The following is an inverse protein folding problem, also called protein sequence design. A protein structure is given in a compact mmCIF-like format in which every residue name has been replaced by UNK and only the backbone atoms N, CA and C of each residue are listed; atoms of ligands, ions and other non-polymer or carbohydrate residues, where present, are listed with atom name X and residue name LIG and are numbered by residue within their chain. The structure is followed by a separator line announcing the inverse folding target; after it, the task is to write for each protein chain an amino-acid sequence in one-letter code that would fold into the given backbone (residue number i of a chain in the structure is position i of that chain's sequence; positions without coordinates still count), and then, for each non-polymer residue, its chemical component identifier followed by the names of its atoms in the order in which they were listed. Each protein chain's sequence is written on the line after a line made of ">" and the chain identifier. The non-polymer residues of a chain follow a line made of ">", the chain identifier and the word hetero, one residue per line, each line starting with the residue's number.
data_IF_419594732837
#
_entry.id   IF_419594732837
#
_cell.length_a   1.000
_cell.length_b   1.000
_cell.length_c   1.000
_cell.angle_alpha   90.00
_cell.angle_beta   90.00
_cell.angle_gamma   90.00
#
_symmetry.space_group_name_H-M   'P 1'
#
loop_
_entity.id
_entity.type
_entity.pdbx_description
1 polymer ?
#
# COMPACT_ATOMS: atom_id res chain seq x y z
N UNK A 1 53.08 45.66 6.80
CA UNK A 1 53.18 44.67 6.35
C UNK A 1 52.36 43.71 7.42
N UNK A 2 50.92 43.45 7.14
CA UNK A 2 49.91 42.79 8.27
C UNK A 2 48.54 42.91 7.16
N UNK A 3 48.18 43.52 6.22
CA UNK A 3 47.18 43.25 5.32
C UNK A 3 46.75 42.27 4.76
N UNK A 4 47.61 41.18 4.50
CA UNK A 4 47.50 39.71 3.71
C UNK A 4 46.97 38.53 4.65
N UNK A 5 47.34 38.62 5.81
CA UNK A 5 47.39 37.33 6.48
C UNK A 5 45.67 37.27 6.72
N UNK A 6 45.00 38.56 7.30
CA UNK A 6 43.26 38.44 7.59
C UNK A 6 42.57 38.37 6.63
N UNK A 7 42.62 38.34 5.05
CA UNK A 7 42.15 38.12 3.81
C UNK A 7 41.95 36.35 3.65
N UNK A 8 43.16 35.88 4.20
CA UNK A 8 43.42 34.15 3.82
C UNK A 8 42.53 33.26 5.21
N UNK A 9 42.49 34.00 6.23
CA UNK A 9 41.79 33.50 7.42
C UNK A 9 40.75 33.41 7.08
N UNK A 10 39.98 34.78 6.51
CA UNK A 10 38.39 34.60 6.18
C UNK A 10 37.63 34.29 5.54
N UNK A 11 38.46 33.76 4.14
CA UNK A 11 38.38 32.91 3.16
C UNK A 11 38.03 31.42 4.17
N UNK A 12 38.65 30.83 4.36
CA UNK A 12 38.79 29.61 5.09
C UNK A 12 37.85 29.61 6.35
N UNK A 13 37.30 30.85 7.01
CA UNK A 13 35.86 30.52 7.44
C UNK A 13 35.11 30.56 6.84
N UNK A 14 34.72 31.04 6.09
CA UNK A 14 33.59 31.40 5.15
C UNK A 14 33.31 29.90 4.30
N UNK A 15 34.70 29.13 4.05
CA UNK A 15 34.53 27.95 3.26
C UNK A 15 33.72 27.11 4.44
N UNK A 16 34.46 27.35 5.51
CA UNK A 16 34.27 25.92 6.81
C UNK A 16 32.70 26.09 6.62
N UNK A 17 32.39 27.56 6.72
CA UNK A 17 31.05 27.98 7.05
C UNK A 17 29.60 27.14 6.20
N UNK A 18 30.49 27.15 5.09
CA UNK A 18 29.39 26.63 3.65
C UNK A 18 29.61 25.08 3.57
N UNK A 19 31.04 24.43 4.34
CA UNK A 19 30.94 23.30 3.78
C UNK A 19 30.17 22.65 5.04
N UNK A 20 30.01 23.29 6.65
CA UNK A 20 29.36 23.01 7.19
C UNK A 20 27.24 22.84 6.89
N UNK A 21 27.23 24.01 6.50
CA UNK A 21 26.15 24.46 5.87
C UNK A 21 25.43 23.10 4.48
N UNK A 22 26.44 23.30 4.02
CA UNK A 22 26.19 21.72 2.56
C UNK A 22 25.95 20.34 3.50
N UNK A 23 26.80 20.25 4.91
CA UNK A 23 26.60 19.11 5.25
C UNK A 23 24.93 19.39 5.90
N UNK A 24 24.67 20.17 6.47
CA UNK A 24 23.38 20.23 6.89
C UNK A 24 22.01 19.90 6.54
N UNK A 25 22.30 20.61 5.18
CA UNK A 25 21.62 20.73 4.11
C UNK A 25 21.50 19.15 3.56
N UNK A 26 22.41 18.07 3.34
CA UNK A 26 22.82 16.74 3.37
C UNK A 26 21.81 16.19 4.17
N UNK A 27 21.92 16.43 5.16
CA UNK A 27 21.34 15.57 6.40
C UNK A 27 20.26 15.69 6.64
N UNK A 28 19.32 16.94 6.46
CA UNK A 28 18.28 17.42 6.58
C UNK A 28 17.15 16.81 5.22
N UNK A 29 17.86 16.63 3.89
CA UNK A 29 17.76 16.44 2.84
C UNK A 29 17.19 14.67 2.49
N UNK A 30 18.35 14.26 3.73
CA UNK A 30 18.32 12.52 3.93
C UNK A 30 17.15 11.95 4.52
N UNK A 31 16.98 12.75 5.96
CA UNK A 31 16.22 12.72 7.12
C UNK A 31 14.49 12.56 5.96
N UNK A 32 14.39 13.86 5.13
CA UNK A 32 13.26 14.33 4.63
C UNK A 32 12.77 13.44 3.68
N UNK A 33 14.13 12.47 2.80
CA UNK A 33 13.84 11.25 1.82
C UNK A 33 13.59 10.06 2.32
N UNK A 34 13.83 10.11 3.87
CA UNK A 34 13.62 9.02 4.64
C UNK A 34 11.96 9.16 5.22
N UNK A 35 11.20 10.32 5.56
CA UNK A 35 10.03 10.44 5.59
C UNK A 35 9.34 10.71 4.55
N UNK A 36 9.56 10.95 3.42
CA UNK A 36 9.12 11.10 2.26
C UNK A 36 8.63 10.51 1.56
N UNK A 37 9.82 9.37 1.29
CA UNK A 37 10.32 7.90 0.46
C UNK A 37 10.03 6.96 0.99
N UNK A 38 9.65 6.67 2.78
CA UNK A 38 9.38 5.30 3.26
C UNK A 38 7.87 4.87 2.30
N UNK A 39 8.49 4.20 1.75
CA UNK A 39 7.70 3.16 0.64
C UNK A 39 7.19 1.81 1.58
N UNK A 40 5.89 1.29 1.06
CA UNK A 40 5.61 0.05 1.71
C UNK A 40 6.13 -0.73 0.78
N UNK A 41 6.28 -2.19 1.68
CA UNK A 41 6.60 -3.42 0.96
C UNK A 41 5.86 -3.48 -0.56
N UNK A 42 6.83 -4.35 -1.38
CA UNK A 42 6.64 -4.26 -2.63
C UNK A 42 5.95 -6.03 -2.66
N UNK A 43 4.65 -5.91 -2.87
CA UNK A 43 3.72 -7.03 -3.41
C UNK A 43 3.88 -7.75 -4.63
N UNK A 44 5.24 -8.44 -5.10
CA UNK A 44 4.91 -9.18 -6.46
C UNK A 44 4.68 -10.42 -6.56
N UNK A 45 4.57 -11.10 -5.95
CA UNK A 45 4.10 -12.40 -5.85
C UNK A 45 2.40 -12.58 -4.67
N UNK A 46 1.98 -14.31 -5.27
CA UNK A 46 0.86 -13.96 -4.36
C UNK A 46 1.08 -14.85 -2.86
N UNK A 47 2.16 -15.26 -3.35
CA UNK A 47 3.35 -15.71 -1.96
C UNK A 47 2.91 -14.51 -0.76
N UNK A 48 3.48 -13.40 -1.04
CA UNK A 48 4.20 -12.14 -0.73
C UNK A 48 2.68 -11.49 -0.37
N UNK A 49 1.77 -12.15 -0.67
CA UNK A 49 0.55 -10.88 -0.49
C UNK A 49 0.05 -11.63 0.66
N UNK A 50 0.03 -13.08 0.42
CA UNK A 50 -0.55 -13.99 1.23
C UNK A 50 -0.06 -13.89 2.72
N UNK A 51 1.13 -13.79 3.22
CA UNK A 51 2.15 -13.45 4.19
C UNK A 51 1.83 -12.29 4.57
N UNK A 52 1.89 -10.95 3.74
CA UNK A 52 1.46 -10.01 4.59
C UNK A 52 0.03 -9.53 5.15
N UNK A 53 -1.52 -10.24 4.28
CA UNK A 53 -2.47 -10.26 4.77
C UNK A 53 -2.87 -11.04 6.36
N UNK A 54 -1.61 -12.51 6.25
CA UNK A 54 -1.75 -12.78 7.46
C UNK A 54 -1.28 -11.99 8.70
N UNK A 55 -0.16 -10.97 8.54
CA UNK A 55 -0.28 -10.20 9.61
C UNK A 55 -0.74 -9.63 10.23
N UNK A 56 -2.14 -8.96 9.32
CA UNK A 56 -2.80 -7.88 9.35
C UNK A 56 -4.20 -8.16 10.06
N UNK A 57 -4.81 -9.26 9.47
CA UNK A 57 -6.32 -10.33 9.19
C UNK A 57 -5.82 -11.36 10.53
N UNK A 58 -4.72 -11.69 10.89
CA UNK A 58 -4.76 -12.77 11.65
C UNK A 58 -5.72 -12.98 13.07
N UNK A 59 -6.04 -11.64 13.79
CA UNK A 59 -6.70 -11.52 14.79
C UNK A 59 -8.29 -10.91 14.37
N UNK A 60 -8.89 -10.78 13.44
CA UNK A 60 -9.76 -10.74 12.69
C UNK A 60 -11.31 -11.35 12.93
N UNK A 61 -11.51 -11.63 14.10
CA UNK A 61 -12.90 -12.32 14.62
C UNK A 61 -14.06 -12.20 14.07
N UNK A 62 -14.03 -11.18 12.89
CA UNK A 62 -15.28 -10.88 12.42
C UNK A 62 -14.72 -10.92 10.58
N UNK A 63 -15.88 -11.22 10.02
CA UNK A 63 -15.47 -11.17 8.50
C UNK A 63 -15.44 -9.83 8.28
N UNK A 64 -14.45 -9.28 7.16
CA UNK A 64 -14.12 -7.85 6.81
C UNK A 64 -13.89 -8.21 5.71
N UNK A 65 -13.99 -6.88 4.92
CA UNK A 65 -13.90 -6.46 3.79
C UNK A 65 -12.81 -5.57 3.34
N UNK A 66 -11.40 -6.12 3.13
CA UNK A 66 -10.20 -4.97 3.15
C UNK A 66 -9.67 -4.66 1.55
N UNK A 67 -8.54 -3.36 1.64
CA UNK A 67 -8.51 -3.28 0.01
C UNK A 67 -6.89 -2.86 0.06
N UNK A 68 -5.62 -3.47 0.05
CA UNK A 68 -4.72 -3.35 -0.06
C UNK A 68 -4.35 -2.16 -1.51
N UNK A 69 -4.57 -0.67 -1.35
CA UNK A 69 -4.07 0.35 -2.67
C UNK A 69 -2.82 0.13 -2.86
N UNK A 70 -2.29 -0.18 -3.88
CA UNK A 70 -0.96 -0.30 -4.84
C UNK A 70 -0.28 1.08 -5.79
N UNK A 71 0.81 1.26 -5.82
CA UNK A 71 1.16 2.32 -6.97
C UNK A 71 1.59 1.36 -8.07
N UNK A 72 1.95 1.74 -9.21
CA UNK A 72 2.11 1.67 -10.52
C UNK A 72 3.32 0.62 -10.50
N UNK A 73 3.98 0.05 -9.52
CA UNK A 73 4.86 -0.78 -9.10
C UNK A 73 4.82 -1.36 -8.14
N UNK A 74 3.33 -1.60 -7.53
CA UNK A 74 3.00 -2.67 -7.35
C UNK A 74 3.43 -2.81 -5.18
N UNK A 75 3.50 -1.01 -4.94
CA UNK A 75 4.27 -0.99 -3.60
C UNK A 75 3.05 -0.83 -2.75
N UNK A 76 2.82 -1.04 -1.47
CA UNK A 76 1.79 -0.67 -0.80
C UNK A 76 1.75 0.72 -0.38
N UNK A 77 0.90 2.02 -0.87
CA UNK A 77 0.22 2.78 -0.48
C UNK A 77 -0.79 2.40 0.88
N UNK A 78 -1.30 1.81 0.96
CA UNK A 78 -2.20 1.55 2.20
C UNK A 78 -3.14 0.27 2.48
N UNK A 79 -3.42 0.15 3.62
CA UNK A 79 -4.00 -1.67 3.35
C UNK A 79 -5.54 -0.79 4.64
N UNK A 80 -6.79 -0.89 3.60
CA UNK A 80 -7.61 -0.55 4.57
C UNK A 80 -8.48 -1.66 4.69
N UNK A 81 -9.15 -2.00 5.98
CA UNK A 81 -10.52 -2.68 5.79
C UNK A 81 -11.60 -1.58 5.90
N UNK A 82 -12.59 -1.68 4.99
CA UNK A 82 -13.82 -0.88 4.00
C UNK A 82 -15.02 -0.86 4.89
N UNK A 83 -15.19 -2.45 4.94
CA UNK A 83 -16.43 -3.17 5.53
C UNK A 83 -16.37 -4.09 6.57
N UNK A 84 -17.07 -4.16 7.41
CA UNK A 84 -17.42 -5.67 8.77
C UNK A 84 -18.84 -5.54 8.35
N UNK A 85 -18.64 -7.43 9.07
CA UNK A 85 -20.38 -8.41 8.34
C UNK A 85 -19.60 -9.04 7.46
N UNK A 86 -20.83 -10.13 7.05
CA UNK A 86 -20.97 -11.21 6.33
C UNK A 86 -20.67 -10.28 5.16
N UNK A 87 -20.29 -10.88 3.93
CA UNK A 87 -20.35 -10.72 2.67
C UNK A 87 -21.69 -10.69 1.92
N UNK A 88 -22.41 -11.72 2.64
CA UNK A 88 -24.11 -12.08 2.50
C UNK A 88 -24.79 -11.02 2.95
N UNK A 89 -24.06 -9.87 3.68
CA UNK A 89 -25.15 -9.02 4.67
C UNK A 89 -24.80 -7.64 4.93
N UNK A 90 -23.15 -7.51 4.31
CA UNK A 90 -22.44 -6.51 4.26
C UNK A 90 -22.43 -5.62 2.81
N UNK A 91 -23.23 -4.45 2.27
CA UNK A 91 -23.11 -4.25 1.10
C UNK A 91 -21.82 -3.83 0.72
N UNK A 92 -21.21 -4.04 0.25
CA UNK A 92 -19.75 -3.87 -0.43
C UNK A 92 -20.06 -2.47 -1.62
N UNK A 93 -19.95 -1.55 -1.31
CA UNK A 93 -20.55 0.00 -2.19
C UNK A 93 -18.96 0.20 -3.16
N UNK A 94 -19.52 -0.29 -4.57
CA UNK A 94 -18.42 0.07 -5.25
C UNK A 94 -17.64 1.33 -5.29
N UNK A 95 -18.65 2.50 -5.13
CA UNK A 95 -18.61 3.80 -4.51
C UNK A 95 -17.77 4.21 -3.67
N UNK A 96 -17.57 3.39 -2.38
CA UNK A 96 -16.43 3.82 -1.28
C UNK A 96 -15.08 2.98 -1.91
N UNK A 97 -15.09 1.78 -2.51
CA UNK A 97 -13.28 1.55 -2.86
C UNK A 97 -12.80 2.72 -3.92
N UNK A 98 -13.91 2.77 -5.21
CA UNK A 98 -13.95 4.26 -5.80
C UNK A 98 -13.16 5.32 -4.87
N UNK A 99 -13.74 5.76 -4.34
CA UNK A 99 -13.22 7.02 -3.34
C UNK A 99 -11.96 7.02 -2.56
N UNK A 100 -11.60 5.96 -1.96
CA UNK A 100 -10.53 5.27 -1.26
C UNK A 100 -9.27 5.12 -2.50
N UNK A 101 -9.39 4.24 -3.37
CA UNK A 101 -8.89 4.12 -4.59
C UNK A 101 -8.00 5.51 -5.35
N UNK A 102 -9.24 6.30 -5.26
CA UNK A 102 -8.68 7.86 -5.64
C UNK A 102 -7.91 8.48 -4.23
N UNK A 103 -8.19 8.48 -3.23
CA UNK A 103 -7.68 9.32 -2.23
C UNK A 103 -6.32 8.83 -1.71
N UNK A 104 -6.14 7.52 -2.18
CA UNK A 104 -4.87 6.82 -2.06
C UNK A 104 -3.45 7.17 -3.85
N UNK A 105 -4.43 7.81 -4.37
CA UNK A 105 -3.54 7.85 -5.93
C UNK A 105 -3.25 6.17 -6.22
N UNK A 106 -4.34 5.61 -5.79
CA UNK A 106 -4.23 4.03 -6.31
C UNK A 106 -3.91 3.86 -7.68
N UNK A 107 -2.62 2.94 -8.63
CA UNK A 107 -2.79 2.78 -10.11
C UNK A 107 -3.12 1.37 -9.80
N UNK A 108 -3.42 0.39 -8.34
CA UNK A 108 -3.94 -0.81 -8.59
C UNK A 108 -4.54 -1.47 -7.59
N UNK A 109 -5.52 -2.31 -6.89
CA UNK A 109 -5.68 -2.71 -5.65
C UNK A 109 -5.53 -4.29 -5.86
N UNK A 110 -5.78 -4.68 -4.46
CA UNK A 110 -6.20 -6.37 -4.00
C UNK A 110 -7.38 -6.23 -3.27
N UNK A 111 -7.97 -7.19 -3.23
CA UNK A 111 -9.20 -6.71 -2.66
C UNK A 111 -8.52 -8.16 -1.49
N UNK A 112 -9.41 -8.22 -0.34
CA UNK A 112 -9.23 -9.37 0.65
C UNK A 112 -10.73 -9.33 1.47
N UNK A 113 -11.16 -10.56 1.72
CA UNK A 113 -11.95 -10.87 2.75
C UNK A 113 -11.65 -12.21 3.78
N UNK A 114 -11.91 -12.15 4.75
CA UNK A 114 -11.91 -13.61 5.58
C UNK A 114 -12.79 -13.78 5.69
N UNK A 115 -12.95 -15.50 5.85
CA UNK A 115 -13.87 -16.34 6.37
C UNK A 115 -13.62 -16.66 7.84
N UNK A 116 -14.45 -16.12 8.72
CA UNK A 116 -14.10 -16.54 10.28
C UNK A 116 -14.42 -18.43 10.47
N UNK A 117 -15.05 -18.72 9.30
CA UNK A 117 -15.38 -19.94 9.40
C UNK A 117 -13.93 -20.98 8.97
N UNK A 118 -12.83 -20.38 8.46
CA UNK A 118 -11.54 -21.01 7.77
C UNK A 118 -11.69 -21.55 6.43
N UNK A 119 -12.88 -21.64 6.19
CA UNK A 119 -13.07 -21.66 4.78
C UNK A 119 -12.54 -21.33 3.43
N UNK A 120 -11.65 -21.29 2.57
CA UNK A 120 -10.98 -20.29 1.75
C UNK A 120 -11.62 -20.35 0.54
N UNK A 121 -12.78 -21.31 0.44
CA UNK A 121 -13.44 -21.51 -1.22
C UNK A 121 -14.76 -20.19 -1.31
N UNK A 122 -14.14 -19.08 -2.41
CA UNK A 122 -15.06 -18.25 -2.43
C UNK A 122 -16.47 -18.99 -3.10
N UNK A 123 -17.59 -18.22 -2.30
CA UNK A 123 -19.12 -18.05 -2.85
C UNK A 123 -19.40 -17.50 -4.30
N UNK A 124 -20.44 -18.18 -4.14
CA UNK A 124 -20.60 -17.00 -5.88
C UNK A 124 -20.94 -15.78 -6.24
N UNK A 125 -21.70 -15.31 -4.52
CA UNK A 125 -21.55 -13.64 -4.27
C UNK A 125 -20.21 -13.20 -4.14
N UNK A 126 -18.92 -13.42 -3.71
CA UNK A 126 -17.94 -13.11 -4.06
C UNK A 126 -17.24 -13.06 -5.30
N UNK A 127 -17.29 -14.04 -6.44
CA UNK A 127 -16.90 -13.94 -7.46
C UNK A 127 -17.64 -12.58 -8.34
N UNK A 128 -19.00 -12.68 -8.02
CA UNK A 128 -19.79 -11.76 -8.93
C UNK A 128 -19.44 -10.03 -8.23
N UNK A 129 -18.98 -9.79 -6.89
CA UNK A 129 -18.40 -8.65 -6.23
C UNK A 129 -17.96 -8.40 -7.09
N UNK A 130 -16.38 -9.49 -6.90
CA UNK A 130 -15.17 -9.06 -7.54
C UNK A 130 -15.00 -8.55 -8.68
N UNK A 131 -15.84 -9.17 -10.01
CA UNK A 131 -16.29 -8.96 -11.16
C UNK A 131 -16.64 -7.51 -11.42
N UNK A 132 -18.00 -7.29 -10.82
CA UNK A 132 -18.46 -5.61 -10.81
C UNK A 132 -17.27 -4.77 -10.35
N UNK A 133 -16.81 -5.11 -8.98
CA UNK A 133 -15.16 -4.24 -8.39
C UNK A 133 -14.34 -3.63 -9.73
N UNK A 134 -14.03 -4.84 -10.00
CA UNK A 134 -12.71 -4.97 -11.14
C UNK A 134 -13.08 -4.30 -12.45
N UNK A 135 -14.42 -4.49 -13.03
CA UNK A 135 -14.94 -3.08 -13.88
C UNK A 135 -15.13 -1.71 -13.78
N UNK A 136 -15.53 -1.56 -12.39
CA UNK A 136 -16.00 0.11 -11.97
C UNK A 136 -14.56 0.54 -11.55
N UNK A 137 -13.58 0.02 -10.87
CA UNK A 137 -12.16 0.19 -10.82
C UNK A 137 -11.50 0.69 -12.34
N UNK A 138 -11.46 -0.02 -13.06
CA UNK A 138 -11.00 0.04 -14.93
C UNK A 138 -11.58 1.02 -15.06
N UNK A 139 -12.70 1.45 -14.93
CA UNK A 139 -13.37 2.82 -15.71
C UNK A 139 -12.27 4.09 -15.02
N UNK A 140 -11.61 4.20 -13.79
CA UNK A 140 -10.70 5.01 -13.03
C UNK A 140 -9.59 4.67 -13.76
N UNK A 141 -8.99 3.77 -13.92
CA UNK A 141 -7.31 3.29 -14.64
C UNK A 141 -6.97 2.74 -13.25
N UNK A 142 -7.69 1.74 -12.36
CA UNK A 142 -7.13 1.30 -11.28
C UNK A 142 -7.22 -0.28 -11.67
N UNK A 143 -6.32 -0.99 -11.53
CA UNK A 143 -6.12 -2.50 -11.77
C UNK A 143 -6.40 -3.23 -10.95
N UNK A 144 -6.91 -4.22 -11.05
CA UNK A 144 -7.93 -4.86 -9.88
C UNK A 144 -6.81 -6.52 -9.91
N UNK A 145 -5.73 -6.42 -9.30
CA UNK A 145 -4.49 -7.38 -9.62
C UNK A 145 -4.82 -8.31 -8.99
N UNK A 146 -5.71 -8.73 -7.78
CA UNK A 146 -6.05 -9.65 -7.65
C UNK A 146 -7.39 -9.89 -6.37
N UNK A 147 -7.61 -10.77 -5.72
CA UNK A 147 -8.95 -10.97 -4.86
C UNK A 147 -8.14 -11.77 -3.96
N UNK A 148 -7.89 -11.60 -2.48
CA UNK A 148 -7.80 -13.35 -1.54
C UNK A 148 -8.55 -13.09 -0.56
N UNK A 149 -8.93 -14.65 -0.51
CA UNK A 149 -9.51 -15.36 0.92
C UNK A 149 -8.89 -15.80 2.18
N UNK A 150 -9.10 -14.86 3.42
CA UNK A 150 -8.31 -15.16 4.37
C UNK A 150 -9.03 -16.51 5.23
N UNK A 151 -8.43 -17.66 4.92
CA UNK A 151 -9.33 -18.94 6.24
C UNK A 151 -7.97 -19.52 7.30
N UNK A 152 -8.54 -20.70 7.06
CA UNK A 152 -7.07 -21.31 7.75
C UNK A 152 -6.47 -21.61 6.68
N UNK A 153 -5.19 -22.52 7.04
CA UNK A 153 -3.81 -22.27 6.62
C UNK A 153 -3.16 -21.13 5.46
N UNK A 154 -3.25 -21.51 3.89
CA UNK A 154 -2.87 -20.29 2.97
C UNK A 154 -3.72 -19.69 2.49
N UNK A 155 -3.60 -18.20 2.54
CA UNK A 155 -4.90 -17.54 1.57
C UNK A 155 -4.84 -17.79 0.53
N UNK A 156 -6.20 -18.08 0.01
CA UNK A 156 -6.42 -18.34 -1.85
C UNK A 156 -6.55 -17.22 -2.63
N UNK A 157 -5.97 -17.46 -3.44
CA UNK A 157 -5.76 -16.03 -4.86
C UNK A 157 -6.34 -16.23 -5.89
N UNK A 158 -7.80 -16.00 -5.80
CA UNK A 158 -8.85 -15.73 -7.58
C UNK A 158 -8.00 -15.70 -8.60
N UNK A 159 -6.55 -14.75 -8.82
CA UNK A 159 -6.69 -14.78 -9.93
C UNK A 159 -5.48 -16.02 -10.34
N UNK A 160 -4.89 -16.86 -9.20
CA UNK A 160 -4.36 -18.26 -8.93
C UNK A 160 -4.66 -19.18 -9.65
N UNK A 161 -6.20 -19.29 -9.66
CA UNK A 161 -7.56 -20.03 -10.04
C UNK A 161 -8.19 -19.96 -11.00
N UNK A 162 -7.88 -18.19 -11.86
CA UNK A 162 -8.54 -17.59 -13.25
C UNK A 162 -9.44 -17.27 -12.86
N UNK A 163 -9.98 -16.75 -11.76
CA UNK A 163 -11.33 -16.57 -11.49
C UNK A 163 -11.65 -15.08 -11.49
N UNK A 164 -10.25 -14.50 -11.59
CA UNK A 164 -10.22 -12.86 -11.81
C UNK A 164 -10.45 -11.94 -13.10
#
# INVERSE_FOLDING_TARGET
>A
MSTQLTLIETLDVEADRIAQENQLIDEALHILDRRLFTRGPNLTSPDAVASYLKLHLAQQEHEVFGVIFLDARHRVLAFEILFHGSIDGASVYPRQVVKRSLAHNAAAAIFVHNHPSGCTEPSQADRVLTARLKETLALIEVHVLDHFIVGEGRPLSLAEYGWL
#
